data_IF_939981581050
#
_entry.id   IF_939981581050
#
_cell.length_a   1.000
_cell.length_b   1.000
_cell.length_c   1.000
_cell.angle_alpha   90.00
_cell.angle_beta   90.00
_cell.angle_gamma   90.00
#
_symmetry.space_group_name_H-M   'P 1'
#
loop_
_entity.id
_entity.type
_entity.pdbx_description
1 polymer ?
#
# COMPACT_ATOMS: atom_id res chain seq x y z
N UNK A 1 8.30 19.45 -18.14
CA UNK A 1 8.90 18.50 -17.50
C UNK A 1 8.10 18.06 -15.95
N UNK A 2 7.64 16.69 -16.49
CA UNK A 2 6.64 16.40 -14.91
C UNK A 2 7.04 16.29 -13.32
N UNK A 3 6.50 16.46 -12.65
CA UNK A 3 6.96 16.41 -11.68
C UNK A 3 6.35 15.14 -10.78
N UNK A 4 6.76 14.32 -10.37
CA UNK A 4 6.48 13.26 -9.27
C UNK A 4 7.03 13.39 -8.03
N UNK A 5 6.22 12.56 -7.29
CA UNK A 5 6.47 12.73 -5.75
C UNK A 5 5.95 11.44 -4.85
N UNK A 6 6.99 11.01 -4.25
CA UNK A 6 6.57 9.73 -2.99
C UNK A 6 6.64 10.73 -1.72
N UNK A 7 4.95 10.37 -0.93
CA UNK A 7 4.99 10.94 0.26
C UNK A 7 4.99 10.02 0.95
N UNK A 8 6.53 10.52 1.84
CA UNK A 8 7.05 10.07 3.33
C UNK A 8 8.91 9.24 2.76
N UNK A 9 9.41 10.34 3.57
CA UNK A 9 10.84 9.77 3.27
C UNK A 9 11.36 8.63 4.38
N UNK A 10 10.62 8.38 4.44
CA UNK A 10 11.04 7.10 5.66
C UNK A 10 11.86 6.07 5.43
N UNK A 11 11.28 4.84 5.94
CA UNK A 11 12.06 3.47 5.50
C UNK A 11 11.28 3.21 4.17
N UNK A 12 9.83 3.22 3.94
CA UNK A 12 9.18 2.64 3.15
C UNK A 12 9.30 3.18 2.04
N UNK A 13 9.05 4.64 2.20
CA UNK A 13 9.37 5.59 0.80
C UNK A 13 10.76 5.06 -0.09
N UNK A 14 12.07 5.46 1.26
CA UNK A 14 13.35 4.89 0.65
C UNK A 14 13.13 3.85 0.00
N UNK A 15 12.52 2.52 0.01
CA UNK A 15 12.40 1.30 -0.80
C UNK A 15 11.47 1.59 -2.10
N UNK A 16 10.67 2.74 -1.84
CA UNK A 16 9.38 2.77 -3.32
C UNK A 16 10.27 3.56 -4.31
N UNK A 17 10.72 4.75 -3.81
CA UNK A 17 11.30 5.56 -4.90
C UNK A 17 12.16 5.26 -5.32
N UNK A 18 13.23 4.09 -5.44
CA UNK A 18 14.03 3.60 -6.67
C UNK A 18 13.32 2.84 -7.65
N UNK A 19 12.20 1.90 -7.22
CA UNK A 19 11.33 1.55 -8.08
C UNK A 19 10.38 2.27 -9.07
N UNK A 20 10.19 3.70 -8.32
CA UNK A 20 9.17 4.72 -9.00
C UNK A 20 10.32 5.29 -10.02
N UNK A 21 11.58 5.74 -9.96
CA UNK A 21 12.56 6.06 -10.88
C UNK A 21 12.73 5.01 -11.88
N UNK A 22 12.72 3.48 -11.62
CA UNK A 22 12.96 2.71 -12.71
C UNK A 22 11.45 2.67 -13.76
N UNK A 23 10.60 2.71 -13.07
CA UNK A 23 9.04 2.56 -13.78
C UNK A 23 9.26 4.09 -14.89
N UNK A 24 9.21 5.42 -14.43
CA UNK A 24 9.39 6.82 -15.00
C UNK A 24 10.33 6.72 -15.81
N UNK A 25 11.79 6.26 -16.09
CA UNK A 25 12.70 6.12 -17.21
C UNK A 25 12.20 5.18 -17.99
N UNK A 26 11.46 4.24 -17.61
CA UNK A 26 11.01 3.38 -18.83
C UNK A 26 9.72 4.23 -19.71
N UNK A 27 9.10 4.92 -19.17
CA UNK A 27 7.54 5.41 -19.50
C UNK A 27 7.53 7.12 -20.36
N UNK A 28 8.95 7.72 -19.60
CA UNK A 28 8.84 9.02 -19.91
C UNK A 28 10.11 9.40 -20.44
N UNK A 29 11.18 8.68 -20.98
CA UNK A 29 12.20 8.99 -21.84
C UNK A 29 13.08 9.94 -21.12
N UNK A 30 12.68 10.11 -19.37
CA UNK A 30 13.78 10.55 -19.26
C UNK A 30 13.57 12.18 -18.86
N UNK A 31 12.07 12.21 -18.97
CA UNK A 31 11.69 13.75 -19.21
C UNK A 31 10.76 14.17 -17.74
N UNK A 32 11.64 13.85 -16.36
CA UNK A 32 10.42 13.93 -15.54
C UNK A 32 11.57 14.51 -14.33
N UNK A 33 11.42 14.74 -12.73
CA UNK A 33 11.64 14.88 -11.94
C UNK A 33 10.85 14.25 -10.78
N UNK A 34 11.71 13.56 -9.77
CA UNK A 34 11.25 12.62 -9.05
C UNK A 34 11.79 12.94 -7.75
N UNK A 35 10.87 13.35 -6.29
CA UNK A 35 11.45 14.00 -5.44
C UNK A 35 10.50 13.25 -4.20
N UNK A 36 10.46 13.22 -2.89
CA UNK A 36 9.74 13.02 -2.09
C UNK A 36 9.16 14.24 -1.56
N UNK A 37 7.67 14.04 -0.44
CA UNK A 37 7.22 14.64 -0.05
C UNK A 37 7.01 14.63 1.21
N UNK A 38 7.50 15.04 1.86
CA UNK A 38 7.67 14.89 3.33
C UNK A 38 7.29 16.37 4.47
N UNK A 39 6.27 16.39 4.87
CA UNK A 39 6.43 17.60 6.34
C UNK A 39 6.62 17.60 7.40
N UNK A 40 7.42 16.21 7.76
CA UNK A 40 7.85 16.41 9.33
C UNK A 40 9.15 17.15 9.09
N UNK A 41 10.32 16.92 10.39
CA UNK A 41 11.81 17.62 10.12
C UNK A 41 12.60 16.32 9.59
N UNK A 42 12.94 16.59 8.60
CA UNK A 42 13.41 15.68 8.01
C UNK A 42 14.20 16.40 7.12
N UNK A 43 15.63 15.64 6.48
CA UNK A 43 16.69 16.26 5.90
C UNK A 43 16.25 16.87 4.42
N UNK A 44 16.59 17.96 3.82
CA UNK A 44 16.14 18.63 2.27
C UNK A 44 16.38 17.39 1.32
N UNK A 45 17.84 16.68 1.55
CA UNK A 45 17.93 15.31 0.74
C UNK A 45 17.59 13.75 1.09
N UNK A 46 17.42 13.00 0.83
CA UNK A 46 17.49 11.56 0.51
C UNK A 46 18.10 11.03 0.01
N UNK A 47 19.06 9.92 0.05
CA UNK A 47 19.00 9.02 -0.92
C UNK A 47 19.23 10.06 -2.54
N UNK A 48 20.31 10.96 -2.31
CA UNK A 48 20.26 11.64 -3.70
C UNK A 48 18.83 12.43 -4.49
N UNK A 49 17.67 12.05 -3.61
CA UNK A 49 16.34 12.79 -4.30
C UNK A 49 16.27 14.10 -3.23
N UNK A 50 15.95 15.33 -3.85
CA UNK A 50 15.39 16.67 -3.10
C UNK A 50 13.83 16.16 -2.27
N UNK A 51 13.80 16.11 -1.16
CA UNK A 51 12.74 16.60 -0.07
C UNK A 51 11.66 18.16 0.15
N UNK A 52 10.70 18.16 -0.75
CA UNK A 52 9.88 19.25 -0.71
C UNK A 52 8.55 18.48 0.99
N UNK A 53 8.01 19.97 0.84
CA UNK A 53 6.78 20.38 1.55
C UNK A 53 5.34 19.69 0.73
N UNK A 54 4.68 19.08 1.49
CA UNK A 54 3.51 19.32 0.46
C UNK A 54 2.70 20.93 -0.23
N UNK A 55 3.31 21.41 0.61
CA UNK A 55 2.89 23.32 -0.03
C UNK A 55 3.68 23.62 -1.08
N UNK A 56 5.27 23.38 -0.99
CA UNK A 56 6.17 23.50 -2.00
C UNK A 56 6.22 22.74 -3.06
N UNK A 57 5.75 21.10 -2.93
CA UNK A 57 5.42 20.34 -4.11
C UNK A 57 4.31 20.99 -5.16
N UNK A 58 2.99 21.22 -4.36
CA UNK A 58 1.83 22.19 -4.91
C UNK A 58 2.52 23.17 -6.00
N UNK A 59 3.47 24.24 -5.33
CA UNK A 59 3.33 25.48 -5.76
C UNK A 59 4.44 25.19 -6.99
N UNK A 60 5.24 24.14 -7.35
CA UNK A 60 6.32 24.20 -8.02
C UNK A 60 5.60 24.50 -9.36
N UNK A 61 6.33 25.09 -10.34
CA UNK A 61 6.09 25.28 -11.65
C UNK A 61 6.29 24.24 -12.57
N UNK A 62 5.48 23.04 -12.90
CA UNK A 62 5.86 21.70 -13.72
C UNK A 62 5.02 21.53 -14.51
N UNK A 63 5.01 20.52 -15.47
CA UNK A 63 4.12 20.09 -16.62
C UNK A 63 2.84 19.47 -15.44
N UNK A 64 2.54 18.69 -15.12
CA UNK A 64 1.87 17.73 -14.25
C UNK A 64 2.28 17.31 -13.14
N UNK A 65 1.85 17.47 -12.31
CA UNK A 65 1.95 16.78 -11.09
C UNK A 65 1.39 15.42 -10.22
N UNK A 66 2.51 14.31 -10.32
CA UNK A 66 1.71 13.03 -9.91
C UNK A 66 2.32 12.64 -8.73
N UNK A 67 1.63 11.93 -7.81
CA UNK A 67 1.84 11.40 -6.59
C UNK A 67 2.16 9.99 -6.12
N UNK A 68 2.70 9.50 -5.36
CA UNK A 68 2.13 8.02 -4.83
C UNK A 68 2.67 8.37 -3.24
N UNK A 69 2.07 7.64 -2.48
CA UNK A 69 2.08 7.78 -0.79
C UNK A 69 2.64 6.25 -0.19
N UNK A 70 3.86 6.62 0.06
CA UNK A 70 4.82 5.70 0.86
C UNK A 70 4.57 5.58 2.31
N UNK A 71 3.14 5.63 2.96
CA UNK A 71 3.06 5.92 4.18
C UNK A 71 2.28 4.46 4.79
N UNK A 72 2.55 3.99 5.73
CA UNK A 72 2.00 2.44 6.14
C UNK A 72 0.49 3.27 6.81
N UNK A 73 0.31 3.61 8.09
CA UNK A 73 -0.46 4.34 8.61
C UNK A 73 -1.69 5.05 7.19
N UNK A 74 -2.88 4.12 7.27
CA UNK A 74 -3.89 3.74 5.55
C UNK A 74 -4.82 5.12 6.27
N UNK A 75 -5.09 5.78 7.35
CA UNK A 75 -6.09 7.24 7.18
C UNK A 75 -5.66 8.29 7.20
N UNK A 76 -3.76 8.44 7.49
CA UNK A 76 -2.75 9.33 7.51
C UNK A 76 -2.64 9.62 5.39
N UNK A 77 -2.19 7.88 5.23
CA UNK A 77 -2.75 7.80 3.66
C UNK A 77 -3.63 8.65 2.80
N UNK A 78 -5.17 8.45 3.44
CA UNK A 78 -6.17 8.97 2.46
C UNK A 78 -6.50 10.55 3.20
N UNK A 79 -6.33 10.92 4.09
CA UNK A 79 -5.80 12.25 4.57
C UNK A 79 -4.90 13.00 3.61
N UNK A 80 -3.85 12.32 3.48
CA UNK A 80 -2.60 13.26 2.10
C UNK A 80 -3.34 12.97 1.23
N UNK A 81 -3.62 11.76 0.63
CA UNK A 81 -4.34 11.72 -0.96
C UNK A 81 -5.39 13.06 -1.61
N UNK A 82 -6.14 13.09 -0.28
CA UNK A 82 -7.14 14.16 -0.43
C UNK A 82 -6.86 15.19 -0.87
N UNK A 83 -5.75 15.97 0.30
CA UNK A 83 -4.94 17.26 0.35
C UNK A 83 -4.42 17.27 -1.25
N UNK A 84 -3.52 16.35 -1.94
CA UNK A 84 -2.93 16.39 -3.27
C UNK A 84 -3.53 16.45 -4.36
N UNK A 85 -4.82 15.41 -4.19
CA UNK A 85 -6.09 15.08 -5.31
C UNK A 85 -6.37 16.90 -5.24
N UNK A 86 -7.01 17.59 -4.24
CA UNK A 86 -7.59 18.62 -3.98
C UNK A 86 -6.27 19.59 -4.52
N UNK A 87 -5.24 19.69 -4.52
CA UNK A 87 -4.39 20.68 -5.04
C UNK A 87 -3.83 20.16 -6.66
N UNK A 88 -4.64 19.46 -7.32
CA UNK A 88 -4.09 19.08 -8.57
C UNK A 88 -3.63 18.14 -8.83
N UNK A 89 -3.09 17.62 -8.12
CA UNK A 89 -2.16 16.26 -8.68
C UNK A 89 -3.12 14.93 -8.93
N UNK A 90 -2.14 13.62 -9.26
CA UNK A 90 -2.35 12.90 -9.83
C UNK A 90 -1.97 11.69 -9.50
N UNK A 91 -2.57 10.65 -9.14
CA UNK A 91 -1.60 9.32 -8.36
C UNK A 91 -1.29 8.67 -9.59
N UNK A 92 -0.43 8.06 -9.66
CA UNK A 92 0.22 6.75 -9.88
C UNK A 92 0.65 5.57 -9.04
N UNK A 93 0.55 4.70 -10.07
CA UNK A 93 1.09 3.33 -9.75
C UNK A 93 2.14 3.08 -9.86
N UNK A 94 2.96 2.23 -8.84
CA UNK A 94 4.51 2.01 -8.64
C UNK A 94 4.50 0.33 -8.30
N UNK A 95 5.12 -0.10 -9.88
CA UNK A 95 5.23 -1.84 -9.38
C UNK A 95 6.93 -2.12 -10.12
N UNK A 96 6.97 -3.11 -9.11
CA UNK A 96 8.29 -3.72 -9.25
C UNK A 96 8.88 -4.44 -10.53
N UNK A 97 9.28 -4.30 -11.18
CA UNK A 97 10.03 -5.24 -12.48
C UNK A 97 9.49 -6.50 -12.34
N UNK A 98 10.04 -7.23 -10.96
CA UNK A 98 10.13 -8.35 -10.82
C UNK A 98 8.62 -8.50 -9.76
N UNK A 99 7.33 -7.57 -9.87
CA UNK A 99 6.16 -7.80 -9.46
C UNK A 99 5.49 -8.92 -10.65
N UNK A 100 4.99 -9.87 -10.47
CA UNK A 100 3.66 -10.56 -11.15
C UNK A 100 2.25 -10.08 -11.28
N UNK A 101 1.77 -9.93 -12.26
CA UNK A 101 0.22 -9.36 -12.16
C UNK A 101 -0.20 -10.09 -13.14
N UNK A 102 -0.86 -11.22 -13.19
CA UNK A 102 -1.74 -12.19 -14.22
C UNK A 102 -3.11 -11.83 -15.12
N UNK A 103 -3.97 -12.54 -15.08
CA UNK A 103 -5.06 -11.99 -16.14
C UNK A 103 -5.90 -12.05 -15.04
N UNK A 104 -7.32 -11.07 -15.60
CA UNK A 104 -8.15 -11.06 -15.56
C UNK A 104 -8.37 -9.56 -13.98
N UNK A 105 -7.39 -9.59 -13.43
CA UNK A 105 -7.25 -8.56 -12.29
C UNK A 105 -7.84 -6.98 -12.55
N UNK A 106 -8.45 -6.37 -11.71
CA UNK A 106 -8.51 -4.67 -12.11
C UNK A 106 -7.51 -4.48 -10.60
N UNK A 107 -6.92 -3.41 -11.10
CA UNK A 107 -5.99 -2.71 -10.06
C UNK A 107 -6.34 -1.02 -9.97
N UNK A 108 -7.10 -0.48 -9.24
CA UNK A 108 -7.10 1.26 -8.68
C UNK A 108 -5.34 1.32 -8.70
N UNK A 109 -6.30 3.01 -8.82
CA UNK A 109 -4.74 4.02 -9.10
C UNK A 109 -4.07 3.68 -7.50
N UNK A 110 -2.72 4.06 -7.45
CA UNK A 110 -1.71 4.27 -6.31
C UNK A 110 -1.32 3.12 -5.78
N UNK A 111 -1.39 2.42 -5.92
CA UNK A 111 -1.38 0.89 -5.78
C UNK A 111 0.52 0.82 -5.83
N UNK A 112 1.39 0.47 -5.28
CA UNK A 112 2.59 0.14 -4.88
C UNK A 112 2.50 -1.40 -4.52
N UNK A 113 3.15 -2.33 -5.93
CA UNK A 113 3.34 -3.47 -5.81
C UNK A 113 4.59 -3.22 -6.12
N UNK A 114 5.37 -3.90 -4.56
CA UNK A 114 7.33 -4.00 -4.23
C UNK A 114 7.39 -5.26 -5.04
N UNK A 115 8.90 -5.40 -5.14
CA UNK A 115 9.68 -6.54 -5.76
C UNK A 115 8.77 -8.13 -5.36
N UNK A 116 9.07 -9.07 -6.12
CA UNK A 116 8.50 -10.18 -5.71
C UNK A 116 6.85 -10.22 -4.99
N UNK A 117 6.60 -9.39 -4.91
CA UNK A 117 4.67 -9.61 -4.95
C UNK A 117 4.02 -10.12 -6.05
N UNK A 118 2.76 -10.31 -5.78
CA UNK A 118 2.19 -11.91 -7.10
C UNK A 118 0.72 -11.28 -6.86
N UNK A 119 -0.02 -10.55 -7.72
CA UNK A 119 -1.68 -11.05 -7.64
C UNK A 119 -2.01 -11.28 -8.98
N UNK A 120 -2.77 -13.11 -8.69
CA UNK A 120 -2.89 -13.82 -9.36
C UNK A 120 -4.04 -13.61 -10.45
N UNK A 121 -5.00 -14.07 -10.14
CA UNK A 121 -6.24 -14.03 -11.20
C UNK A 121 -7.81 -13.52 -10.58
N UNK A 122 -8.63 -12.58 -11.25
CA UNK A 122 -9.79 -12.46 -11.07
C UNK A 122 -9.75 -11.41 -9.61
N UNK A 123 -9.13 -10.87 -9.65
CA UNK A 123 -9.03 -10.07 -8.31
C UNK A 123 -9.74 -9.04 -8.55
N UNK A 124 -10.32 -8.10 -7.38
CA UNK A 124 -10.46 -6.60 -7.51
C UNK A 124 -9.77 -5.82 -6.46
N UNK A 125 -8.72 -5.09 -6.75
CA UNK A 125 -7.67 -4.42 -5.71
C UNK A 125 -7.98 -2.53 -5.90
N UNK A 126 -9.16 -2.35 -4.80
CA UNK A 126 -8.76 -0.55 -4.49
C UNK A 126 -7.77 0.17 -4.64
N UNK A 127 -7.99 1.29 -3.97
CA UNK A 127 -6.94 2.66 -4.07
C UNK A 127 -6.26 2.77 -3.32
N UNK A 128 -4.89 2.98 -3.70
CA UNK A 128 -3.52 3.11 -2.73
C UNK A 128 -3.15 1.83 -2.22
N UNK A 129 -3.43 0.10 -2.14
CA UNK A 129 -2.95 -1.08 -1.98
C UNK A 129 -1.62 -0.95 -2.02
N UNK A 130 -0.78 -1.46 -0.88
CA UNK A 130 0.47 -1.40 -0.56
C UNK A 130 0.56 -3.27 -1.01
N UNK A 131 1.73 -3.69 -1.28
CA UNK A 131 1.70 -4.67 -1.32
C UNK A 131 3.16 -5.13 -1.45
N UNK A 132 3.84 -5.37 0.07
CA UNK A 132 5.15 -5.20 0.19
C UNK A 132 6.23 -6.46 -0.22
N UNK A 133 7.12 -6.53 -0.29
CA UNK A 133 7.61 -7.31 -1.02
C UNK A 133 7.37 -9.00 -0.49
N UNK A 134 7.55 -9.76 -1.48
CA UNK A 134 7.28 -11.19 -1.16
C UNK A 134 6.05 -11.81 -0.70
N UNK A 135 4.44 -10.64 -0.91
CA UNK A 135 3.52 -10.90 -0.47
C UNK A 135 2.41 -11.21 -1.88
N UNK A 136 1.27 -12.11 -1.49
CA UNK A 136 0.66 -12.65 -2.66
C UNK A 136 -1.20 -11.86 -2.63
N UNK A 137 -1.39 -11.89 -3.00
CA UNK A 137 -3.18 -11.93 -3.39
C UNK A 137 -3.04 -12.59 -4.46
N UNK A 138 -4.27 -14.13 -3.79
CA UNK A 138 -4.56 -15.11 -4.71
C UNK A 138 -5.98 -14.81 -5.50
N UNK A 139 -6.49 -15.80 -6.51
CA UNK A 139 -7.77 -16.09 -7.33
C UNK A 139 -8.74 -15.09 -6.49
N UNK A 140 -9.39 -14.55 -6.92
CA UNK A 140 -10.86 -14.26 -6.53
C UNK A 140 -11.08 -13.73 -5.24
N UNK A 141 -10.48 -12.81 -4.88
CA UNK A 141 -9.99 -11.85 -3.66
C UNK A 141 -11.08 -10.21 -4.37
N UNK A 142 -11.29 -9.66 -3.00
CA UNK A 142 -11.43 -8.19 -3.31
C UNK A 142 -10.93 -7.65 -2.12
N UNK A 143 -9.84 -6.86 -2.42
CA UNK A 143 -9.27 -5.71 -1.54
C UNK A 143 -9.36 -4.48 -2.30
N UNK A 144 -10.34 -3.64 -0.69
CA UNK A 144 -10.25 -2.55 -0.46
C UNK A 144 -9.75 -1.46 -0.61
N UNK A 145 -10.14 -0.31 -0.25
CA UNK A 145 -9.01 1.38 -0.40
C UNK A 145 -8.02 1.12 0.70
N UNK A 146 -7.34 1.56 0.52
CA UNK A 146 -5.97 1.67 1.56
C UNK A 146 -5.55 0.70 2.42
N UNK A 147 -5.74 -0.78 1.81
CA UNK A 147 -4.86 -1.91 2.79
C UNK A 147 -3.19 -1.79 2.30
N UNK A 148 -2.90 -2.23 3.47
CA UNK A 148 -1.47 -2.69 3.43
C UNK A 148 -1.35 -4.39 3.56
N UNK A 149 -0.88 -4.62 2.73
CA UNK A 149 0.14 -6.07 2.85
C UNK A 149 1.51 -5.72 3.45
N UNK A 150 1.83 -5.85 4.66
CA UNK A 150 3.15 -5.83 5.33
C UNK A 150 4.18 -7.25 4.48
N UNK A 151 5.48 -7.41 4.50
CA UNK A 151 6.26 -8.32 3.88
C UNK A 151 5.68 -9.91 3.88
N UNK A 152 5.90 -10.52 2.71
CA UNK A 152 5.56 -11.89 3.21
C UNK A 152 3.70 -12.44 3.40
N UNK A 153 3.42 -11.46 3.34
CA UNK A 153 1.70 -11.62 3.76
C UNK A 153 1.53 -12.63 2.63
N UNK A 154 0.59 -13.68 2.75
CA UNK A 154 0.29 -14.75 2.31
C UNK A 154 -1.66 -14.88 2.23
N UNK A 155 -2.56 -13.66 1.25
CA UNK A 155 -3.33 -14.27 0.85
C UNK A 155 -4.13 -14.77 -0.09
N UNK A 156 -4.40 -16.15 0.57
CA UNK A 156 -5.03 -17.49 -0.45
C UNK A 156 -6.17 -16.63 -1.07
N UNK A 157 -7.08 -17.81 -2.07
CA UNK A 157 -8.12 -17.35 -2.69
C UNK A 157 -9.53 -17.06 -1.86
N UNK A 158 -10.59 -16.44 -2.79
CA UNK A 158 -11.89 -16.33 -2.23
C UNK A 158 -12.01 -15.77 -1.05
N UNK A 159 -10.78 -14.60 -0.53
CA UNK A 159 -10.28 -13.55 0.91
C UNK A 159 -11.26 -12.34 0.44
N UNK A 160 -12.16 -11.47 0.95
CA UNK A 160 -12.52 -10.28 0.86
C UNK A 160 -12.05 -9.44 2.20
N UNK A 161 -11.09 -8.21 1.70
CA UNK A 161 -10.56 -6.84 2.67
C UNK A 161 -10.88 -6.20 2.52
N UNK A 162 -11.43 -5.53 3.17
CA UNK A 162 -12.27 -4.43 3.27
C UNK A 162 -11.04 -3.03 3.87
N UNK A 163 -11.71 -1.96 3.18
CA UNK A 163 -10.74 -0.79 3.22
C UNK A 163 -9.99 -0.66 4.69
N UNK A 164 -8.72 -0.23 4.76
CA UNK A 164 -7.96 0.64 5.72
C UNK A 164 -7.37 -0.84 6.62
N UNK A 165 -7.65 -2.27 6.31
CA UNK A 165 -6.75 -3.59 6.74
C UNK A 165 -5.42 -3.50 6.71
N UNK A 166 -4.72 -3.63 8.07
CA UNK A 166 -3.66 -3.61 7.88
C UNK A 166 -3.30 -5.48 8.39
N UNK A 167 -2.33 -6.05 7.39
CA UNK A 167 -2.20 -7.61 7.28
C UNK A 167 -0.80 -7.26 7.32
N UNK A 168 -0.23 -7.73 8.69
CA UNK A 168 0.98 -7.70 9.04
C UNK A 168 1.69 -8.82 8.95
N UNK A 169 3.31 -8.80 8.43
CA UNK A 169 4.32 -9.23 7.88
C UNK A 169 4.29 -10.96 8.46
N UNK A 170 4.54 -11.87 7.04
CA UNK A 170 4.39 -12.92 7.20
C UNK A 170 2.92 -13.97 7.65
N UNK A 171 1.88 -12.97 7.64
CA UNK A 171 0.56 -13.69 7.98
C UNK A 171 0.05 -14.00 6.88
N UNK A 172 -0.99 -15.23 7.27
CA UNK A 172 -1.52 -16.33 6.40
C UNK A 172 -2.83 -16.04 6.59
N UNK A 173 -3.71 -15.54 5.95
CA UNK A 173 -5.12 -15.72 5.36
C UNK A 173 -5.46 -17.05 4.40
N UNK A 174 -6.48 -18.34 5.45
CA UNK A 174 -7.12 -19.02 4.53
C UNK A 174 -7.50 -18.92 3.88
N UNK A 175 -7.66 -19.88 2.84
CA UNK A 175 -8.87 -19.92 1.16
C UNK A 175 -9.75 -19.68 2.00
N UNK A 176 -11.02 -19.20 1.27
CA UNK A 176 -12.12 -19.30 1.57
C UNK A 176 -12.95 -20.22 0.32
N UNK A 177 -14.16 -19.94 0.21
CA UNK A 177 -15.06 -20.32 -0.87
C UNK A 177 -16.20 -19.14 -1.58
N UNK A 178 -16.54 -19.26 -2.91
CA UNK A 178 -17.27 -18.16 -3.57
C UNK A 178 -18.81 -17.99 -2.33
N UNK A 179 -18.95 -18.74 -1.74
CA UNK A 179 -20.28 -18.68 -1.00
C UNK A 179 -20.38 -18.33 0.64
N UNK A 180 -18.54 -19.07 0.77
CA UNK A 180 -18.22 -18.59 2.13
C UNK A 180 -16.50 -17.64 2.20
N UNK A 181 -16.47 -16.07 1.84
CA UNK A 181 -15.49 -16.11 1.77
C UNK A 181 -15.08 -15.60 3.09
N UNK A 182 -13.62 -16.01 3.37
CA UNK A 182 -13.02 -15.23 4.28
C UNK A 182 -12.85 -13.52 4.46
N UNK A 183 -13.81 -12.81 5.31
CA UNK A 183 -13.69 -11.58 5.29
C UNK A 183 -12.61 -10.85 6.88
N UNK A 184 -11.83 -10.04 6.06
CA UNK A 184 -11.35 -9.22 6.99
C UNK A 184 -11.61 -7.53 7.15
N UNK A 185 -12.26 -7.17 8.09
CA UNK A 185 -13.66 -6.26 8.40
C UNK A 185 -12.61 -5.01 8.06
N UNK A 186 -13.15 -3.57 7.77
CA UNK A 186 -12.91 -2.43 7.78
C UNK A 186 -11.77 -2.23 8.98
N UNK A 187 -10.38 -1.86 8.66
CA UNK A 187 -9.76 -1.11 9.62
C UNK A 187 -9.30 -2.32 10.80
N UNK A 188 -9.59 -3.81 10.18
CA UNK A 188 -8.90 -4.63 11.62
C UNK A 188 -7.77 -4.72 10.92
N UNK A 189 -6.65 -5.12 11.91
CA UNK A 189 -5.19 -5.49 12.12
C UNK A 189 -5.00 -6.76 12.34
N UNK A 190 -4.25 -7.98 11.24
CA UNK A 190 -3.82 -9.20 11.27
C UNK A 190 -2.58 -8.78 12.02
N UNK A 191 -2.02 -9.45 13.04
CA UNK A 191 -0.69 -9.23 13.70
C UNK A 191 0.13 -10.01 13.11
N UNK A 192 1.75 -9.49 12.93
CA UNK A 192 2.64 -10.46 12.31
C UNK A 192 2.73 -11.93 12.56
N UNK A 193 2.86 -13.11 11.56
CA UNK A 193 3.04 -14.28 11.81
C UNK A 193 1.74 -15.14 11.98
N UNK A 194 0.36 -13.90 12.22
CA UNK A 194 -0.57 -14.62 12.56
C UNK A 194 -1.45 -15.57 11.31
N UNK A 195 -2.24 -16.51 11.58
CA UNK A 195 -2.56 -17.81 10.93
C UNK A 195 -4.39 -17.26 10.96
N UNK A 196 -5.12 -16.66 10.01
CA UNK A 196 -6.13 -16.27 10.16
C UNK A 196 -7.64 -17.70 9.42
N UNK A 197 -8.08 -18.15 10.21
CA UNK A 197 -8.96 -19.60 9.72
C UNK A 197 -9.75 -19.18 9.41
N UNK A 198 -10.51 -17.99 10.33
CA UNK A 198 -12.26 -17.21 10.09
C UNK A 198 -12.14 -15.83 9.85
N UNK A 199 -13.00 -15.37 9.45
CA UNK A 199 -13.54 -13.91 9.35
C UNK A 199 -12.84 -13.23 10.74
N UNK A 200 -12.47 -11.75 10.47
CA UNK A 200 -12.12 -10.85 11.48
C UNK A 200 -13.05 -9.86 11.46
N UNK A 201 -13.62 -9.34 12.69
CA UNK A 201 -14.45 -8.07 12.36
C UNK A 201 -13.66 -6.90 12.39
N UNK A 202 -14.65 -6.24 12.27
CA UNK A 202 -14.12 -4.41 11.65
C UNK A 202 -13.24 -4.08 12.66
N UNK A 203 -12.42 -3.25 12.62
CA UNK A 203 -11.67 -2.72 14.05
C UNK A 203 -10.95 -3.50 14.78
N UNK A 204 -11.31 -5.20 14.46
CA UNK A 204 -10.85 -5.98 15.63
C UNK A 204 -9.33 -6.00 15.09
N UNK A 205 -8.35 -6.38 16.06
CA UNK A 205 -7.10 -7.05 16.39
C UNK A 205 -6.59 -8.42 16.89
N UNK A 206 -6.17 -9.09 15.47
CA UNK A 206 -6.22 -10.41 16.00
C UNK A 206 -4.54 -10.88 15.99
N UNK A 207 -4.29 -11.79 16.69
CA UNK A 207 -2.81 -12.30 16.60
C UNK A 207 -2.41 -13.61 16.54
N UNK A 208 -1.45 -14.47 16.27
CA UNK A 208 -1.28 -15.69 16.95
C UNK A 208 -1.56 -16.48 15.66
N UNK A 209 -1.70 -17.98 16.07
CA UNK A 209 -2.24 -19.23 15.21
C UNK A 209 -2.87 -20.77 16.25
N UNK A 210 -4.04 -20.49 16.31
CA UNK A 210 -4.75 -19.45 14.75
C UNK A 210 -5.07 -18.17 15.47
N UNK A 211 -5.41 -17.57 14.40
CA UNK A 211 -5.72 -16.36 14.67
C UNK A 211 -6.62 -16.01 16.08
N UNK A 212 -6.24 -15.02 16.81
CA UNK A 212 -7.92 -14.97 17.92
C UNK A 212 -7.19 -12.98 18.57
N UNK A 213 -8.38 -12.80 18.74
CA UNK A 213 -8.45 -11.18 19.16
C UNK A 213 -7.48 -11.08 20.50
N UNK A 214 -6.78 -10.24 20.26
CA UNK A 214 -5.70 -9.76 21.04
C UNK A 214 -6.37 -8.42 22.29
N UNK A 215 -6.69 -9.29 23.31
CA UNK A 215 -7.80 -8.86 24.72
C UNK A 215 -6.49 -8.28 25.57
N UNK A 216 -6.24 -6.95 25.25
CA UNK A 216 -5.31 -5.64 25.94
C UNK A 216 -5.67 -5.88 27.27
N UNK A 217 -5.28 -6.40 27.88
CA UNK A 217 -5.54 -6.42 29.54
C UNK A 217 -5.30 -4.93 30.02
N UNK A 218 -6.21 -4.03 30.71
CA UNK A 218 -6.10 -3.25 31.36
C UNK A 218 -5.14 -3.20 32.52
N UNK A 219 -3.68 -2.14 32.12
CA UNK A 219 -2.92 -2.40 33.53
C UNK A 219 -3.83 -1.42 34.51
N UNK A 220 -4.02 -1.86 35.21
CA UNK A 220 -4.57 -1.45 36.19
C UNK A 220 -3.29 -0.60 37.46
N UNK A 221 -3.76 0.67 37.01
CA UNK A 221 -2.63 1.77 37.70
C UNK A 221 -2.18 1.75 38.99
#
# INVERSE_FOLDING_TARGET
MDLYGIVGAGGFGREVIPLANKNLRMVSQGNFRLVFIDDGDVAKNVNGYDVLTTEKFLAQKAGERFFNIAIGNSRIREKVCNILLDGGARPFSISASNAVVLDGNELAEGSILCPFSMVTSNTRIGKFFHANIYSYVAHDCEIGDFVTFAPSVKCNGNVRIESHAYIGTGAVIKQGTPEYPIVIGEGAVVGMGAVVTKSVPAGAVVVGNPAKPLVRKEVAG
#
